data_IF_894977429860
#
_entry.id   IF_894977429860
#
_cell.length_a   1.000
_cell.length_b   1.000
_cell.length_c   1.000
_cell.angle_alpha   90.00
_cell.angle_beta   90.00
_cell.angle_gamma   90.00
#
_symmetry.space_group_name_H-M   'P 1'
#
loop_
_entity.id
_entity.type
_entity.pdbx_description
1 polymer ?
#
# COMPACT_ATOMS: atom_id res chain seq x y z
N UNK A 1 -27.40 -18.26 -5.83
CA UNK A 1 -26.74 -17.30 -6.57
C UNK A 1 -27.16 -17.16 -8.14
N UNK A 2 -27.02 -15.98 -8.57
CA UNK A 2 -27.11 -15.91 -10.21
C UNK A 2 -26.55 -16.31 -11.01
N UNK A 3 -26.48 -17.12 -11.97
CA UNK A 3 -25.74 -17.85 -12.65
C UNK A 3 -25.33 -16.85 -13.79
N UNK A 4 -24.03 -16.83 -14.30
CA UNK A 4 -23.77 -16.51 -15.06
C UNK A 4 -24.27 -16.29 -16.65
N UNK A 5 -25.07 -15.49 -16.74
CA UNK A 5 -25.42 -15.26 -18.74
C UNK A 5 -24.59 -14.38 -18.97
N UNK A 6 -24.50 -14.51 -20.43
CA UNK A 6 -24.05 -13.54 -21.47
C UNK A 6 -24.32 -11.89 -21.28
N UNK A 7 -25.51 -12.12 -20.59
CA UNK A 7 -26.21 -10.76 -20.43
C UNK A 7 -26.29 -9.78 -19.29
N UNK A 8 -25.94 -10.46 -18.23
CA UNK A 8 -25.84 -10.47 -16.79
C UNK A 8 -24.24 -9.84 -16.65
N UNK A 9 -23.60 -8.98 -16.17
CA UNK A 9 -22.42 -8.75 -15.19
C UNK A 9 -22.49 -9.44 -14.08
N UNK A 10 -21.75 -10.69 -13.44
CA UNK A 10 -21.24 -10.69 -12.46
C UNK A 10 -21.43 -9.89 -10.65
N UNK A 11 -20.94 -9.07 -11.08
CA UNK A 11 -20.94 -8.04 -10.12
C UNK A 11 -21.24 -6.92 -9.83
N UNK A 12 -22.86 -6.85 -10.65
CA UNK A 12 -24.16 -6.18 -11.01
C UNK A 12 -25.48 -6.76 -10.45
N UNK A 13 -25.99 -6.24 -9.37
CA UNK A 13 -27.18 -6.38 -8.68
C UNK A 13 -27.83 -6.52 -10.20
N UNK A 14 -29.41 -7.18 -10.31
CA UNK A 14 -30.43 -6.74 -11.27
C UNK A 14 -30.79 -5.48 -11.33
N UNK A 15 -30.76 -4.54 -9.93
CA UNK A 15 -31.27 -3.27 -9.73
C UNK A 15 -30.35 -2.20 -10.65
N UNK A 16 -28.86 -2.89 -11.09
CA UNK A 16 -28.22 -1.70 -11.76
C UNK A 16 -27.15 -1.38 -10.51
N UNK A 17 -27.27 -1.86 -8.66
CA UNK A 17 -26.14 -1.62 -8.31
C UNK A 17 -24.84 -2.29 -8.24
N UNK A 18 -23.51 -1.69 -7.72
CA UNK A 18 -22.70 -2.47 -7.56
C UNK A 18 -22.96 -3.39 -6.22
N UNK A 19 -22.38 -5.30 -6.82
CA UNK A 19 -22.38 -6.25 -5.81
C UNK A 19 -21.10 -6.20 -4.66
N UNK A 20 -21.25 -5.66 -3.84
CA UNK A 20 -19.68 -5.84 -2.56
C UNK A 20 -19.38 -7.47 -2.37
N UNK A 21 -18.22 -7.63 -3.17
CA UNK A 21 -17.96 -9.47 -2.56
C UNK A 21 -16.71 -9.02 -1.68
N UNK A 22 -17.68 -9.87 -0.18
CA UNK A 22 -17.02 -10.11 1.19
C UNK A 22 -16.18 -11.46 0.83
N UNK A 23 -14.95 -11.87 0.82
CA UNK A 23 -14.26 -12.96 0.46
C UNK A 23 -13.99 -13.66 1.70
N UNK A 24 -14.39 -14.96 1.14
CA UNK A 24 -13.74 -15.86 3.29
C UNK A 24 -12.24 -15.47 3.84
N UNK A 25 -12.09 -15.81 4.90
CA UNK A 25 -11.12 -16.38 5.39
C UNK A 25 -10.28 -17.73 4.84
N UNK A 26 -9.45 -17.70 4.49
CA UNK A 26 -8.72 -19.45 4.11
C UNK A 26 -7.30 -19.32 5.11
N UNK A 27 -7.61 -20.49 5.73
CA UNK A 27 -6.51 -20.96 6.53
C UNK A 27 -6.14 -21.90 5.95
N UNK A 28 -4.45 -21.97 5.56
CA UNK A 28 -3.64 -22.89 4.64
C UNK A 28 -2.10 -22.68 4.88
N UNK A 29 -1.82 -23.44 4.75
CA UNK A 29 0.09 -23.45 5.05
C UNK A 29 0.37 -22.43 3.58
N UNK A 30 -0.10 -22.28 2.18
CA UNK A 30 0.44 -20.88 1.29
C UNK A 30 -0.20 -19.86 2.13
N UNK A 31 -0.86 -20.11 2.78
CA UNK A 31 -1.99 -18.55 3.38
C UNK A 31 -0.94 -18.02 4.27
N UNK A 32 -0.80 -19.04 5.24
CA UNK A 32 0.79 -18.95 6.22
C UNK A 32 2.03 -18.23 5.53
N UNK A 33 2.17 -18.87 4.80
CA UNK A 33 3.44 -18.09 3.88
C UNK A 33 3.52 -16.81 3.32
N UNK A 34 1.86 -16.67 2.50
CA UNK A 34 2.15 -15.39 1.92
C UNK A 34 1.60 -14.56 3.43
N UNK A 35 1.32 -14.64 4.41
CA UNK A 35 1.25 -13.47 5.50
C UNK A 35 2.98 -13.17 5.86
N UNK A 36 3.53 -14.25 5.91
CA UNK A 36 5.25 -14.06 6.37
C UNK A 36 5.86 -13.53 5.02
N UNK A 37 5.71 -13.57 4.06
CA UNK A 37 5.97 -12.57 2.54
C UNK A 37 5.63 -11.51 2.92
N UNK A 38 4.47 -11.07 2.75
CA UNK A 38 3.82 -9.53 3.20
C UNK A 38 4.30 -8.83 4.25
N UNK A 39 4.32 -9.64 5.56
CA UNK A 39 5.24 -8.80 6.75
C UNK A 39 7.08 -8.79 6.70
N UNK A 40 7.08 -9.30 6.24
CA UNK A 40 8.71 -9.52 5.64
C UNK A 40 8.96 -8.11 4.80
N UNK A 41 7.83 -7.97 3.26
CA UNK A 41 7.96 -6.93 2.36
C UNK A 41 7.88 -5.50 3.67
N UNK A 42 6.49 -5.59 3.88
CA UNK A 42 6.39 -4.58 5.28
C UNK A 42 7.85 -4.09 5.89
N UNK A 43 7.95 -4.75 6.42
CA UNK A 43 9.45 -4.76 7.76
C UNK A 43 10.37 -4.07 6.73
N UNK A 44 10.83 -4.41 5.76
CA UNK A 44 11.95 -4.00 4.67
C UNK A 44 11.46 -2.92 4.56
N UNK A 45 10.52 -2.88 3.79
CA UNK A 45 9.54 -1.48 3.37
C UNK A 45 9.49 -0.15 4.09
N UNK A 46 9.66 -0.67 5.40
CA UNK A 46 9.73 0.67 6.88
C UNK A 46 11.31 0.92 6.76
N UNK A 47 12.07 -0.23 7.03
CA UNK A 47 13.25 -0.38 7.35
C UNK A 47 14.69 0.66 6.44
N UNK A 48 14.34 0.34 5.50
CA UNK A 48 15.05 0.91 4.49
C UNK A 48 15.30 2.55 4.46
N UNK A 49 14.46 3.53 4.52
CA UNK A 49 14.77 4.43 4.68
C UNK A 49 15.36 5.25 5.96
N UNK A 50 15.56 3.76 6.92
CA UNK A 50 16.50 4.40 8.50
C UNK A 50 17.69 3.86 8.66
N UNK A 51 17.71 2.82 7.50
CA UNK A 51 19.42 2.51 7.45
C UNK A 51 20.47 3.39 6.52
N UNK A 52 21.45 3.59 7.33
CA UNK A 52 22.17 4.59 6.39
C UNK A 52 23.04 3.68 6.09
N UNK A 53 23.26 3.67 4.63
CA UNK A 53 24.30 2.96 4.12
C UNK A 53 25.18 4.30 3.33
N UNK A 54 26.77 4.26 3.57
CA UNK A 54 27.69 4.94 2.80
C UNK A 54 27.55 6.80 3.13
N UNK A 55 26.67 7.27 4.26
CA UNK A 55 26.44 8.80 4.80
C UNK A 55 24.79 9.06 4.30
N UNK A 56 24.03 7.95 3.55
CA UNK A 56 23.01 8.85 3.29
C UNK A 56 21.62 7.35 3.18
N UNK A 57 20.32 7.54 3.39
CA UNK A 57 19.29 6.19 3.82
C UNK A 57 19.90 5.19 2.58
N UNK A 58 19.56 4.08 3.14
CA UNK A 58 19.69 2.58 1.65
C UNK A 58 19.05 2.74 0.90
N UNK A 59 17.57 3.36 0.66
CA UNK A 59 17.18 4.15 -0.77
C UNK A 59 16.38 5.76 -0.28
N UNK A 60 17.23 6.35 -0.69
CA UNK A 60 17.08 7.75 -0.69
C UNK A 60 17.00 8.68 -2.45
N UNK A 61 15.69 8.94 -2.84
CA UNK A 61 15.78 10.11 -3.82
C UNK A 61 15.71 11.07 -3.45
N UNK A 62 16.89 12.19 -3.68
CA UNK A 62 16.89 13.67 -3.65
C UNK A 62 16.42 14.17 -4.97
N UNK A 63 14.96 14.78 -4.61
CA UNK A 63 14.94 15.84 -5.12
C UNK A 63 15.40 16.84 -5.34
N UNK A 64 16.07 17.46 -4.68
CA UNK A 64 16.96 18.71 -4.54
C UNK A 64 18.09 18.47 -5.45
N UNK A 65 18.88 17.46 -4.91
CA UNK A 65 19.93 17.73 -5.45
C UNK A 65 20.20 16.76 -7.17
N UNK A 66 18.86 15.97 -7.32
CA UNK A 66 18.37 15.26 -8.55
C UNK A 66 19.37 13.93 -8.83
N UNK A 67 19.55 13.40 -7.75
CA UNK A 67 20.32 12.28 -7.06
C UNK A 67 19.79 11.11 -6.75
N UNK A 68 19.53 9.78 -7.12
CA UNK A 68 19.12 8.80 -6.42
C UNK A 68 20.29 7.70 -5.99
N UNK A 69 19.88 7.16 -4.34
CA UNK A 69 20.80 6.89 -3.67
C UNK A 69 20.12 5.77 -3.72
N UNK A 70 20.30 4.23 -3.89
CA UNK A 70 20.34 2.74 -3.92
C UNK A 70 21.22 2.17 -3.20
N UNK A 71 21.72 1.80 -1.96
CA UNK A 71 22.49 0.73 -1.46
C UNK A 71 23.97 1.21 -1.34
N UNK A 72 24.19 2.39 -1.37
CA UNK A 72 25.33 3.16 -1.01
C UNK A 72 25.87 3.51 -2.78
N UNK A 73 25.26 2.89 -4.21
CA UNK A 73 25.38 3.75 -5.40
C UNK A 73 24.45 4.97 -5.48
N UNK A 74 25.44 5.91 -6.34
CA UNK A 74 24.83 7.09 -6.18
C UNK A 74 24.44 7.37 -7.64
N UNK A 75 23.30 7.64 -7.95
CA UNK A 75 22.92 7.90 -9.52
C UNK A 75 22.81 8.69 -9.84
N UNK A 76 23.48 10.14 -10.39
CA UNK A 76 23.08 11.09 -10.49
C UNK A 76 22.33 11.41 -11.73
N UNK A 77 21.67 12.70 -12.20
CA UNK A 77 20.68 12.82 -13.48
C UNK A 77 21.34 12.83 -14.73
N UNK A 78 22.47 12.07 -15.30
CA UNK A 78 23.81 12.01 -16.07
C UNK A 78 23.84 10.72 -16.37
N UNK A 79 23.61 10.07 -15.09
CA UNK A 79 23.15 8.12 -14.91
C UNK A 79 21.99 7.61 -15.37
N UNK A 80 21.41 8.30 -15.46
CA UNK A 80 19.90 8.02 -15.52
C UNK A 80 19.96 6.69 -16.90
N UNK A 81 20.40 6.86 -18.12
CA UNK A 81 20.66 5.81 -18.52
C UNK A 81 21.27 4.28 -18.21
N UNK A 82 21.70 4.59 -17.03
CA UNK A 82 21.97 3.22 -16.04
C UNK A 82 20.57 2.56 -15.41
N UNK A 83 19.82 3.62 -14.94
CA UNK A 83 18.85 3.55 -14.01
C UNK A 83 17.57 3.34 -15.41
N UNK A 84 17.87 3.51 -16.59
CA UNK A 84 16.64 2.70 -17.37
C UNK A 84 16.89 1.46 -17.86
N UNK A 85 18.43 0.95 -18.22
CA UNK A 85 18.69 -0.88 -18.61
C UNK A 85 18.25 -1.23 -16.83
N UNK A 86 18.23 -0.80 -15.50
CA UNK A 86 17.80 -1.12 -14.42
C UNK A 86 16.18 -1.57 -14.32
N UNK A 87 15.71 -0.48 -14.30
CA UNK A 87 14.40 -1.03 -14.87
C UNK A 87 13.61 -1.83 -15.78
N UNK A 88 14.30 -1.37 -17.08
CA UNK A 88 13.77 -2.69 -18.11
C UNK A 88 14.21 -3.89 -17.46
N UNK A 89 15.26 -3.84 -17.46
CA UNK A 89 16.00 -5.29 -16.62
C UNK A 89 14.77 -6.35 -15.67
N UNK A 90 14.15 -4.98 -14.94
CA UNK A 90 13.65 -5.59 -13.74
C UNK A 90 12.08 -5.82 -14.34
N UNK A 91 11.96 -5.02 -15.55
CA UNK A 91 10.37 -5.41 -15.82
C UNK A 91 10.52 -6.76 -16.80
N UNK A 92 11.24 -6.66 -17.20
CA UNK A 92 11.56 -8.10 -18.23
C UNK A 92 11.71 -9.91 -17.44
N UNK A 93 12.51 -9.10 -15.92
CA UNK A 93 12.74 -10.04 -15.02
C UNK A 93 11.16 -10.73 -14.72
N UNK A 94 10.32 -9.30 -14.15
CA UNK A 94 8.68 -9.87 -13.50
C UNK A 94 8.04 -10.10 -15.04
N UNK A 95 8.48 -9.95 -16.26
CA UNK A 95 7.47 -10.57 -17.58
C UNK A 95 7.97 -12.38 -17.42
N UNK A 96 9.29 -12.13 -17.21
CA UNK A 96 9.89 -14.14 -17.28
C UNK A 96 9.18 -14.57 -16.31
N UNK A 97 9.40 -14.24 -15.25
CA UNK A 97 8.89 -14.81 -13.67
C UNK A 97 7.32 -15.23 -13.57
N UNK A 98 6.70 -13.94 -14.49
CA UNK A 98 5.32 -14.40 -14.47
C UNK A 98 5.14 -15.55 -15.81
N UNK A 99 5.62 -15.25 -16.78
CA UNK A 99 5.09 -16.83 -17.81
C UNK A 99 5.47 -17.48 -16.86
N UNK A 100 6.64 -17.76 -16.48
CA UNK A 100 7.31 -19.31 -15.62
C UNK A 100 6.59 -19.85 -14.80
N UNK A 101 5.89 -18.98 -13.66
CA UNK A 101 5.49 -19.08 -12.24
C UNK A 101 3.58 -19.11 -11.99
N UNK A 102 3.22 -18.03 -13.55
CA UNK A 102 1.95 -17.54 -13.75
C UNK A 102 1.31 -16.01 -12.42
N UNK A 103 0.19 -16.29 -11.81
CA UNK A 103 0.36 -15.13 -10.99
C UNK A 103 0.49 -15.12 -9.32
N UNK A 104 1.69 -15.69 -9.40
CA UNK A 104 2.60 -16.05 -7.95
C UNK A 104 2.97 -14.47 -7.61
N UNK A 105 4.02 -13.56 -9.10
CA UNK A 105 3.98 -12.61 -8.12
C UNK A 105 2.48 -11.89 -7.56
N UNK A 106 1.86 -11.67 -8.21
CA UNK A 106 0.36 -11.18 -8.15
C UNK A 106 -0.08 -11.38 -6.43
N UNK A 107 -0.38 -12.58 -6.32
CA UNK A 107 -0.99 -12.99 -4.90
C UNK A 107 0.39 -12.60 -3.86
N UNK A 108 1.20 -12.52 -4.04
CA UNK A 108 2.91 -12.65 -2.81
C UNK A 108 3.32 -11.69 -2.83
N UNK A 109 3.55 -10.90 -3.90
CA UNK A 109 4.62 -9.73 -3.47
C UNK A 109 4.48 -8.46 -4.53
N UNK A 110 3.54 -8.40 -4.97
CA UNK A 110 2.53 -7.15 -5.31
C UNK A 110 1.86 -6.53 -4.06
N UNK A 111 2.71 -5.11 -4.37
CA UNK A 111 3.05 -4.16 -3.44
C UNK A 111 1.25 -3.46 -3.39
N UNK A 112 0.12 -3.79 -4.36
CA UNK A 112 -1.29 -3.31 -3.87
C UNK A 112 -1.74 -4.51 -3.16
N UNK A 113 -1.17 -5.65 -3.92
CA UNK A 113 -2.11 -7.24 -2.84
C UNK A 113 -1.39 -6.97 -1.26
N UNK A 114 -0.16 -6.83 -1.15
CA UNK A 114 0.14 -6.83 -0.08
C UNK A 114 -0.16 -5.43 1.01
N UNK A 115 -0.28 -4.64 1.11
CA UNK A 115 -0.99 -3.40 1.64
C UNK A 115 -2.46 -3.61 1.38
N UNK A 116 -3.55 -4.09 0.61
CA UNK A 116 -5.04 -4.21 0.44
C UNK A 116 -5.21 -5.58 1.79
N UNK A 117 -4.64 -6.58 1.17
CA UNK A 117 -5.04 -8.05 1.85
C UNK A 117 -4.66 -7.97 2.99
N UNK A 118 -3.04 -7.98 3.19
CA UNK A 118 -2.75 -8.00 4.56
C UNK A 118 -2.82 -6.45 6.03
N UNK A 119 -3.34 -5.44 5.57
CA UNK A 119 -3.31 -4.44 6.10
C UNK A 119 -4.70 -3.94 5.94
N UNK A 120 -5.20 -3.30 5.14
CA UNK A 120 -6.71 -2.89 5.33
C UNK A 120 -7.41 -4.17 5.15
N UNK A 121 -7.35 -5.22 4.92
CA UNK A 121 -8.25 -6.56 5.17
C UNK A 121 -8.19 -7.25 6.09
N UNK A 122 -7.45 -6.75 7.29
CA UNK A 122 -7.03 -7.31 8.26
C UNK A 122 -7.66 -6.45 9.34
N UNK A 123 -7.54 -5.04 8.86
CA UNK A 123 -8.79 -4.30 9.93
C UNK A 123 -9.96 -3.98 9.40
N UNK A 124 -10.13 -4.55 7.90
CA UNK A 124 -12.17 -4.70 8.10
C UNK A 124 -12.51 -6.08 8.77
N UNK A 125 -11.67 -6.97 9.02
CA UNK A 125 -11.94 -8.61 9.22
C UNK A 125 -11.95 -8.34 11.18
N UNK A 126 -10.89 -7.16 11.79
CA UNK A 126 -10.80 -7.18 12.75
C UNK A 126 -11.97 -6.11 13.79
N UNK A 127 -12.42 -5.03 12.91
CA UNK A 127 -13.71 -4.07 13.04
C UNK A 127 -15.13 -5.06 12.66
N UNK A 128 -15.41 -5.86 11.30
CA UNK A 128 -16.55 -5.49 11.12
C UNK A 128 -16.84 -7.58 11.11
N UNK A 129 -15.86 -8.08 11.19
CA UNK A 129 -15.50 -9.55 11.19
C UNK A 129 -15.63 -10.77 9.90
N UNK A 130 -15.68 -11.88 9.74
CA UNK A 130 -15.54 -12.68 8.81
C UNK A 130 -16.64 -12.10 7.83
N UNK A 131 -16.35 -12.59 6.45
CA UNK A 131 -17.40 -12.72 5.23
C UNK A 131 -18.68 -12.31 5.30
N UNK A 132 -19.66 -14.25 6.16
CA UNK A 132 -20.98 -14.08 6.46
C UNK A 132 -21.69 -12.37 7.69
N UNK A 133 -20.10 -12.16 8.69
CA UNK A 133 -20.59 -10.93 9.50
C UNK A 133 -20.68 -9.76 8.39
N UNK A 134 -19.85 -9.58 7.91
CA UNK A 134 -20.04 -8.46 6.86
C UNK A 134 -21.38 -8.18 6.20
N UNK A 135 -21.23 -9.31 5.23
CA UNK A 135 -22.60 -9.41 4.65
C UNK A 135 -23.89 -9.01 5.58
N UNK A 136 -24.12 -9.89 7.15
CA UNK A 136 -25.39 -9.48 7.83
C UNK A 136 -25.43 -8.12 8.18
N UNK A 137 -24.09 -7.25 8.29
CA UNK A 137 -23.86 -6.11 8.93
C UNK A 137 -24.24 -4.99 7.75
N UNK A 138 -23.64 -5.71 6.16
CA UNK A 138 -24.72 -4.37 5.28
C UNK A 138 -26.15 -4.56 5.34
N UNK A 139 -26.79 -5.88 5.18
CA UNK A 139 -27.38 -5.89 5.26
C UNK A 139 -28.55 -5.46 6.49
N UNK A 140 -28.16 -5.13 7.73
CA UNK A 140 -28.45 -4.72 8.81
C UNK A 140 -29.01 -3.02 8.86
N UNK A 141 -30.32 -2.38 9.43
CA UNK A 141 -30.58 -1.18 9.26
C UNK A 141 -29.53 -0.11 10.01
N UNK A 142 -29.32 1.34 9.63
CA UNK A 142 -28.02 2.05 10.19
C UNK A 142 -28.99 2.03 11.45
N UNK A 143 -28.33 1.40 12.35
CA UNK A 143 -27.99 1.74 14.05
C UNK A 143 -26.70 2.28 14.75
N UNK A 144 -27.13 2.70 15.59
CA UNK A 144 -25.86 3.20 15.95
C UNK A 144 -24.44 2.61 16.10
N UNK A 145 -24.61 1.66 17.45
CA UNK A 145 -23.66 0.35 16.86
C UNK A 145 -23.25 0.23 15.36
N UNK A 146 -23.65 -0.18 14.42
CA UNK A 146 -22.70 -0.21 12.84
C UNK A 146 -22.64 1.43 12.77
N UNK A 147 -22.90 2.35 13.35
CA UNK A 147 -22.29 3.37 12.82
C UNK A 147 -20.95 3.61 13.12
N UNK A 148 -21.10 3.38 15.15
CA UNK A 148 -19.52 3.22 15.72
C UNK A 148 -18.57 1.84 14.60
N UNK A 149 -18.76 1.02 14.35
CA UNK A 149 -18.18 0.27 13.88
C UNK A 149 -17.51 0.80 12.46
N UNK A 150 -18.36 1.42 11.58
CA UNK A 150 -18.14 2.27 10.52
C UNK A 150 -17.29 2.99 10.51
N UNK A 151 -17.17 4.28 11.66
CA UNK A 151 -16.43 5.29 12.39
C UNK A 151 -15.32 4.47 12.72
N UNK A 152 -14.66 3.54 13.51
CA UNK A 152 -14.01 3.06 13.83
C UNK A 152 -13.02 2.61 12.60
N UNK A 153 -13.57 1.63 11.88
CA UNK A 153 -12.96 1.45 10.57
C UNK A 153 -12.32 2.29 9.91
N UNK A 154 -12.64 3.35 9.47
CA UNK A 154 -12.30 4.44 8.75
C UNK A 154 -11.47 5.28 8.95
N UNK A 155 -11.34 5.32 11.01
CA UNK A 155 -10.20 6.39 11.47
C UNK A 155 -8.94 5.20 11.43
N UNK A 156 -9.05 3.78 11.72
CA UNK A 156 -8.21 2.79 11.65
C UNK A 156 -7.41 2.94 9.83
N UNK A 157 -8.46 2.96 9.43
CA UNK A 157 -7.90 3.32 7.81
C UNK A 157 -7.07 4.63 7.71
N UNK A 158 -7.61 6.19 7.94
CA UNK A 158 -6.94 7.10 7.65
C UNK A 158 -5.43 6.89 8.70
N UNK A 159 -6.02 6.00 9.95
CA UNK A 159 -4.46 6.24 10.45
C UNK A 159 -3.46 5.35 9.97
N UNK A 160 -3.68 4.53 9.43
CA UNK A 160 -2.64 3.48 8.71
C UNK A 160 -2.25 4.19 7.35
N UNK A 161 -3.29 4.54 6.53
CA UNK A 161 -2.89 5.92 5.57
C UNK A 161 -1.86 6.53 5.92
N UNK A 162 -1.86 7.13 6.56
CA UNK A 162 -1.19 8.26 7.25
C UNK A 162 0.06 7.80 7.43
N UNK A 163 -0.12 6.38 8.31
CA UNK A 163 1.90 6.18 8.88
C UNK A 163 2.58 5.70 7.58
N UNK A 164 1.38 5.07 6.47
CA UNK A 164 2.47 4.10 5.23
C UNK A 164 2.59 5.63 4.52
N UNK A 165 1.89 6.74 4.18
CA UNK A 165 2.32 7.97 3.80
C UNK A 165 3.79 8.33 4.26
N UNK A 166 3.83 8.74 5.43
CA UNK A 166 4.40 9.12 6.65
C UNK A 166 6.31 8.46 5.92
N UNK A 167 6.10 7.04 5.76
CA UNK A 167 7.23 6.29 5.51
C UNK A 167 7.61 6.41 4.23
N UNK A 168 6.77 6.71 3.70
CA UNK A 168 7.06 6.77 1.90
C UNK A 168 7.53 7.95 1.87
N UNK A 169 7.36 9.19 2.02
CA UNK A 169 7.65 10.35 2.47
C UNK A 169 9.29 10.09 2.76
N UNK A 170 9.54 9.78 3.35
CA UNK A 170 10.97 9.30 4.02
C UNK A 170 12.05 8.99 3.01
N UNK A 171 11.57 8.45 1.78
CA UNK A 171 12.23 8.25 0.30
C UNK A 171 12.46 8.82 -0.13
N UNK A 172 11.90 10.61 0.22
CA UNK A 172 11.69 11.40 -1.06
C UNK A 172 12.28 12.39 -0.33
N UNK A 173 12.22 13.05 0.91
CA UNK A 173 12.59 13.94 2.37
C UNK A 173 14.06 13.39 2.93
N UNK A 174 15.02 14.20 3.10
CA UNK A 174 15.98 12.99 4.15
C UNK A 174 15.37 14.08 5.38
N UNK A 175 15.47 12.42 6.28
CA UNK A 175 15.23 13.31 7.96
C UNK A 175 15.10 14.05 8.56
N UNK A 176 16.68 14.34 8.16
CA UNK A 176 17.54 15.99 8.97
C UNK A 176 16.33 17.36 8.32
N UNK A 177 15.99 17.42 6.57
CA UNK A 177 15.43 18.05 6.66
C UNK A 177 13.77 18.37 6.94
N UNK A 178 13.26 17.28 6.99
CA UNK A 178 12.02 16.71 7.41
C UNK A 178 12.06 17.38 9.06
N UNK A 179 12.77 17.04 9.77
CA UNK A 179 13.21 18.03 11.23
C UNK A 179 12.93 19.09 11.29
N UNK A 180 13.99 19.68 10.69
CA UNK A 180 14.27 21.19 10.39
C UNK A 180 13.24 21.95 10.18
N UNK A 181 12.26 21.29 8.84
CA UNK A 181 10.75 21.58 8.51
C UNK A 181 9.64 21.51 9.74
N UNK A 182 9.57 20.46 10.41
CA UNK A 182 8.66 19.76 11.35
C UNK A 182 9.45 21.18 12.64
N UNK A 183 9.74 21.83 13.14
CA UNK A 183 10.40 22.74 14.28
C UNK A 183 10.21 24.27 13.17
N UNK A 184 9.94 24.25 12.46
CA UNK A 184 9.78 25.56 11.10
C UNK A 184 8.24 25.70 10.95
N UNK A 185 8.33 27.05 10.92
CA UNK A 185 6.77 28.12 10.64
C UNK A 185 6.16 27.26 9.48
N UNK A 186 5.00 26.91 9.61
CA UNK A 186 4.00 26.36 8.49
C UNK A 186 4.00 26.95 7.32
N UNK A 187 4.18 28.05 7.13
CA UNK A 187 3.80 29.23 6.12
C UNK A 187 5.13 29.05 5.25
N UNK A 188 6.40 28.87 5.58
CA UNK A 188 7.48 28.50 4.88
C UNK A 188 7.44 27.17 3.80
N UNK A 189 6.69 26.41 4.42
CA UNK A 189 7.16 24.73 3.52
C UNK A 189 5.26 24.37 3.29
N UNK A 190 4.63 25.23 2.34
CA UNK A 190 3.24 25.23 2.07
C UNK A 190 3.39 24.53 1.18
N UNK A 191 4.01 23.72 0.10
CA UNK A 191 3.74 22.88 -0.73
C UNK A 191 4.04 21.34 -0.21
N UNK A 192 4.86 21.05 0.88
CA UNK A 192 5.01 20.26 1.53
C UNK A 192 3.54 19.89 2.42
N UNK A 193 3.47 20.93 3.31
CA UNK A 193 2.27 20.74 4.11
C UNK A 193 0.70 20.14 3.31
N UNK A 194 0.77 21.34 2.07
CA UNK A 194 -0.21 21.34 1.59
C UNK A 194 -0.36 19.47 0.72
N UNK A 195 0.76 19.32 0.51
CA UNK A 195 0.74 17.72 -0.18
C UNK A 195 0.45 16.65 0.67
N UNK A 196 0.61 16.72 1.94
CA UNK A 196 0.49 15.70 3.31
C UNK A 196 -1.17 15.74 3.36
N UNK A 197 -1.69 17.46 3.38
CA UNK A 197 -3.16 17.56 3.66
C UNK A 197 -3.83 17.08 2.57
N UNK A 198 -3.68 16.85 1.52
CA UNK A 198 -4.41 16.30 0.20
C UNK A 198 -3.95 14.79 0.03
N UNK A 199 -3.00 14.62 0.69
CA UNK A 199 -3.02 12.97 0.43
C UNK A 199 -3.50 12.45 1.49
N UNK A 200 -3.69 13.01 2.79
CA UNK A 200 -4.69 12.90 4.02
C UNK A 200 -5.92 12.96 4.26
N UNK A 201 -6.60 13.54 3.10
CA UNK A 201 -7.87 14.18 2.68
C UNK A 201 -8.90 13.22 1.80
#
# INVERSE_FOLDING_TARGET
>A
MNQPTLTTLSTINADGSRKFVHPADVRGRFTFWRKVSALVLLVIYAALPWIPVGGFPAVFLDVQTRRFHFFGLTLAAQDLWVGFFLITGLAFALFFVTSLFGRVWCGWTCPYTVFLEHVYRRIERWVDGDGPARRRLEKAPWTAGKITRRAVKHALFILCSALIAHIFLSYFVSIHGLYGMMQSSPQEHRLAFGVVVFLTG
#
